data_IF_429540798479
#
_entry.id   IF_429540798479
#
_cell.length_a   1.000
_cell.length_b   1.000
_cell.length_c   1.000
_cell.angle_alpha   90.00
_cell.angle_beta   90.00
_cell.angle_gamma   90.00
#
_symmetry.space_group_name_H-M   'P 1'
#
loop_
_entity.id
_entity.type
_entity.pdbx_description
1 polymer ?
#
# COMPACT_ATOMS: atom_id res chain seq x y z
N UNK A 1 -61.60 -1.93 -44.21
CA UNK A 1 -60.78 -1.34 -43.42
C UNK A 1 -59.66 -2.57 -43.73
N UNK A 2 -58.53 -2.08 -44.22
CA UNK A 2 -57.31 -3.07 -44.55
C UNK A 2 -56.13 -2.17 -43.96
N UNK A 3 -55.94 -2.09 -43.01
CA UNK A 3 -54.49 -1.70 -42.39
C UNK A 3 -53.42 -2.07 -43.11
N UNK A 4 -52.95 -1.35 -43.70
CA UNK A 4 -51.02 -1.26 -44.49
C UNK A 4 -51.00 -1.38 -43.17
N UNK A 5 -50.23 -2.16 -41.99
CA UNK A 5 -49.11 -2.27 -41.41
C UNK A 5 -48.14 -2.37 -42.01
N UNK A 6 -47.18 -1.53 -42.65
CA UNK A 6 -46.16 -2.01 -43.24
C UNK A 6 -44.85 -3.12 -42.46
N UNK A 7 -44.56 -4.48 -42.95
CA UNK A 7 -44.18 -5.04 -42.33
C UNK A 7 -42.37 -5.04 -42.01
N UNK A 8 -41.85 -3.50 -42.15
CA UNK A 8 -40.44 -3.10 -41.99
C UNK A 8 -40.98 -2.46 -40.26
N UNK A 9 -42.10 -2.31 -39.82
CA UNK A 9 -42.27 -1.75 -38.08
C UNK A 9 -41.76 -2.93 -37.53
N UNK A 10 -42.39 -3.97 -37.51
CA UNK A 10 -42.04 -5.47 -36.53
C UNK A 10 -40.77 -5.56 -36.05
N UNK A 11 -40.02 -5.67 -37.56
CA UNK A 11 -38.33 -5.83 -37.61
C UNK A 11 -37.42 -5.28 -37.27
N UNK A 12 -37.59 -4.19 -36.73
CA UNK A 12 -36.95 -2.63 -36.13
C UNK A 12 -37.05 -3.05 -34.44
N UNK A 13 -38.19 -3.72 -33.99
CA UNK A 13 -38.46 -3.34 -32.95
C UNK A 13 -37.65 -5.07 -32.41
N UNK A 14 -37.86 -6.09 -33.44
CA UNK A 14 -37.27 -7.44 -33.07
C UNK A 14 -35.72 -7.49 -32.78
N UNK A 15 -35.18 -6.49 -33.90
CA UNK A 15 -33.70 -6.18 -34.03
C UNK A 15 -33.01 -5.53 -32.39
N UNK A 16 -34.06 -4.09 -32.36
CA UNK A 16 -33.89 -3.12 -31.24
C UNK A 16 -33.42 -4.03 -29.99
N UNK A 17 -35.14 -5.10 -29.68
CA UNK A 17 -35.00 -6.06 -28.63
C UNK A 17 -33.69 -7.01 -28.55
N UNK A 18 -33.04 -7.25 -29.61
CA UNK A 18 -31.94 -8.47 -29.47
C UNK A 18 -30.59 -7.80 -29.53
N UNK A 19 -30.47 -6.43 -29.47
CA UNK A 19 -29.48 -6.03 -29.75
C UNK A 19 -29.63 -4.85 -27.89
N UNK A 20 -30.62 -4.63 -27.51
CA UNK A 20 -30.79 -4.41 -26.07
C UNK A 20 -30.60 -5.72 -24.82
N UNK A 21 -31.16 -6.57 -25.83
CA UNK A 21 -30.38 -8.18 -24.90
C UNK A 21 -29.37 -8.48 -24.70
N UNK A 22 -28.42 -8.27 -25.87
CA UNK A 22 -27.26 -8.77 -26.15
C UNK A 22 -26.07 -7.67 -25.23
N UNK A 23 -26.55 -5.87 -25.25
CA UNK A 23 -25.63 -5.20 -24.35
C UNK A 23 -26.31 -5.56 -22.69
N UNK A 24 -27.37 -5.86 -22.73
CA UNK A 24 -27.57 -6.32 -21.09
C UNK A 24 -26.97 -7.50 -20.68
N UNK A 25 -26.93 -8.87 -21.61
CA UNK A 25 -25.98 -9.84 -21.28
C UNK A 25 -24.44 -9.39 -21.05
N UNK A 26 -24.12 -8.66 -22.12
CA UNK A 26 -22.96 -8.79 -22.24
C UNK A 26 -22.38 -7.53 -20.59
N UNK A 27 -23.40 -6.22 -20.32
CA UNK A 27 -22.98 -5.63 -19.50
C UNK A 27 -22.73 -6.67 -17.78
N UNK A 28 -24.25 -7.43 -17.87
CA UNK A 28 -23.88 -8.59 -16.54
C UNK A 28 -23.07 -9.68 -16.88
N UNK A 29 -22.69 -9.88 -17.50
CA UNK A 29 -20.72 -10.55 -17.60
C UNK A 29 -19.94 -10.23 -17.66
N UNK A 30 -20.06 -8.40 -17.76
CA UNK A 30 -18.60 -7.74 -17.20
C UNK A 30 -18.96 -7.57 -15.94
N UNK A 31 -19.72 -7.25 -15.38
CA UNK A 31 -20.41 -6.97 -13.94
C UNK A 31 -19.67 -8.60 -13.15
N UNK A 32 -20.28 -9.14 -13.24
CA UNK A 32 -19.81 -10.88 -12.81
C UNK A 32 -18.75 -10.76 -13.05
N UNK A 33 -18.09 -10.76 -14.12
CA UNK A 33 -16.70 -10.63 -14.24
C UNK A 33 -16.29 -10.01 -13.38
N UNK A 34 -16.01 -8.67 -13.51
CA UNK A 34 -15.77 -8.05 -12.49
C UNK A 34 -15.84 -8.03 -11.08
N UNK A 35 -16.68 -8.86 -10.71
CA UNK A 35 -16.72 -9.51 -9.25
C UNK A 35 -15.93 -10.92 -9.01
N UNK A 36 -15.69 -11.28 -9.54
CA UNK A 36 -14.45 -12.13 -9.62
C UNK A 36 -13.02 -11.71 -10.40
N UNK A 37 -13.03 -11.03 -10.46
CA UNK A 37 -11.59 -9.89 -11.15
C UNK A 37 -11.02 -8.92 -9.66
N UNK A 38 -12.33 -8.09 -9.58
CA UNK A 38 -12.41 -7.04 -8.81
C UNK A 38 -12.13 -7.76 -7.65
N UNK A 39 -11.76 -8.96 -7.35
CA UNK A 39 -11.77 -9.47 -5.85
C UNK A 39 -10.09 -9.88 -5.70
N UNK A 40 -9.69 -9.34 -6.38
CA UNK A 40 -8.17 -9.28 -6.67
C UNK A 40 -7.71 -7.73 -5.38
N UNK A 41 -7.43 -8.21 -4.39
CA UNK A 41 -5.81 -7.49 -3.73
C UNK A 41 -6.62 -6.15 -3.57
N UNK A 42 -7.21 -5.63 -2.19
CA UNK A 42 -7.08 -4.47 -1.85
C UNK A 42 -5.99 -5.24 -0.59
N UNK A 43 -4.84 -5.53 -1.16
CA UNK A 43 -3.47 -5.68 -0.26
C UNK A 43 -3.26 -4.22 0.89
N UNK A 44 -3.26 -5.29 2.46
CA UNK A 44 -3.07 -4.50 3.23
C UNK A 44 -2.53 -3.58 3.15
N UNK A 45 -2.68 -2.18 3.37
CA UNK A 45 -1.25 -0.89 3.48
C UNK A 45 -0.12 -1.32 3.82
N UNK A 46 0.24 -1.87 4.82
CA UNK A 46 1.14 -2.84 5.13
C UNK A 46 1.91 -3.56 3.80
N UNK A 47 1.18 -4.33 3.72
CA UNK A 47 1.94 -5.23 2.10
C UNK A 47 2.05 -4.34 0.98
N UNK A 48 1.25 -3.53 0.66
CA UNK A 48 1.93 -2.53 -0.35
C UNK A 48 3.00 -1.71 0.02
N UNK A 49 3.25 -1.27 1.33
CA UNK A 49 4.77 -0.84 1.66
C UNK A 49 5.42 -1.13 1.65
N UNK A 50 5.37 -2.75 2.47
CA UNK A 50 6.41 -3.55 2.12
C UNK A 50 6.90 -4.06 0.62
N UNK A 51 6.11 -3.77 -0.18
CA UNK A 51 6.38 -4.41 -1.49
C UNK A 51 7.07 -2.94 -2.82
N UNK A 52 7.02 -1.94 -2.03
CA UNK A 52 7.46 -0.41 -2.23
C UNK A 52 8.69 -0.52 -3.06
N UNK A 53 8.60 -0.06 -4.38
CA UNK A 53 10.54 0.38 -5.04
C UNK A 53 10.24 1.95 -5.21
N UNK A 54 11.29 2.55 -5.43
CA UNK A 54 12.59 1.96 -5.04
C UNK A 54 12.82 1.97 -3.57
N UNK A 55 14.37 0.68 -3.41
CA UNK A 55 15.07 0.25 -1.90
C UNK A 55 16.06 1.16 -1.84
N UNK A 56 15.41 2.85 -1.03
CA UNK A 56 16.34 3.81 -0.53
C UNK A 56 16.29 3.26 0.80
N UNK A 57 17.27 4.54 1.13
CA UNK A 57 17.71 3.85 2.92
C UNK A 57 16.44 4.81 3.69
N UNK A 58 16.20 4.15 4.56
CA UNK A 58 15.18 3.90 5.66
C UNK A 58 15.54 4.42 6.91
N UNK A 59 14.86 5.40 7.69
CA UNK A 59 15.25 5.79 8.96
C UNK A 59 13.99 5.74 9.49
N UNK A 60 13.54 4.84 10.64
CA UNK A 60 12.67 4.40 11.79
C UNK A 60 13.05 5.64 12.98
N UNK A 61 12.00 5.94 13.40
CA UNK A 61 11.23 7.19 14.25
C UNK A 61 10.67 6.57 15.22
N UNK A 62 10.92 5.73 16.08
CA UNK A 62 9.82 5.59 16.94
C UNK A 62 10.20 5.14 19.36
N UNK A 63 9.05 5.03 19.19
CA UNK A 63 9.25 4.59 20.76
C UNK A 63 8.85 3.61 21.31
N UNK A 64 8.82 3.11 22.58
CA UNK A 64 8.06 1.90 23.25
C UNK A 64 7.04 2.20 24.26
N UNK A 65 7.11 3.57 24.56
CA UNK A 65 5.54 4.41 25.18
C UNK A 65 5.03 4.51 23.78
N UNK A 66 4.82 4.55 23.08
CA UNK A 66 3.65 4.92 21.63
C UNK A 66 2.04 4.03 21.64
N UNK A 67 1.84 4.68 22.30
CA UNK A 67 -0.27 4.14 22.52
C UNK A 67 -0.74 3.69 21.11
N UNK A 68 -0.33 4.18 20.08
CA UNK A 68 -0.96 4.24 18.95
C UNK A 68 -0.31 3.56 17.69
N UNK A 69 0.98 3.76 18.19
CA UNK A 69 1.81 2.74 17.21
C UNK A 69 2.30 1.64 17.54
N UNK A 70 2.21 0.41 17.82
CA UNK A 70 2.86 -0.47 18.58
C UNK A 70 4.47 -0.39 18.01
N UNK A 71 5.41 -0.71 19.24
CA UNK A 71 7.07 -0.52 18.93
C UNK A 71 7.17 -2.04 17.77
N UNK A 72 6.61 -2.86 18.49
CA UNK A 72 6.83 -4.45 17.66
C UNK A 72 6.58 -4.19 16.46
N UNK A 73 5.23 -3.62 16.32
CA UNK A 73 4.83 -3.52 14.69
C UNK A 73 5.71 -2.72 13.54
N UNK A 74 6.42 -1.57 14.05
CA UNK A 74 7.45 -0.71 13.18
C UNK A 74 8.80 -1.65 13.48
N UNK A 75 9.34 -1.94 14.27
CA UNK A 75 10.44 -3.23 14.38
C UNK A 75 10.53 -4.46 13.64
N UNK A 76 9.02 -4.72 13.20
CA UNK A 76 8.84 -5.40 12.40
C UNK A 76 8.65 -5.50 10.80
N UNK A 77 8.24 -4.30 10.74
CA UNK A 77 8.25 -3.67 9.42
C UNK A 77 9.75 -3.15 9.20
N UNK A 78 10.58 -2.42 9.92
CA UNK A 78 11.50 -2.19 9.63
C UNK A 78 12.61 -3.61 9.19
N UNK A 79 12.57 -4.87 9.85
CA UNK A 79 13.44 -5.73 9.80
C UNK A 79 12.65 -6.21 8.22
N UNK A 80 11.54 -6.43 7.66
CA UNK A 80 11.00 -7.46 6.73
C UNK A 80 11.36 -6.13 5.59
N UNK A 81 11.54 -5.20 5.70
CA UNK A 81 12.38 -3.84 4.81
C UNK A 81 13.53 -4.26 4.53
N UNK A 82 14.39 -4.48 5.95
CA UNK A 82 15.98 -5.15 5.80
C UNK A 82 15.99 -6.52 5.14
N UNK A 83 15.26 -7.08 5.29
CA UNK A 83 15.49 -8.16 4.51
C UNK A 83 15.29 -8.33 2.91
N UNK A 84 14.38 -7.22 2.36
CA UNK A 84 14.74 -6.56 0.96
C UNK A 84 15.73 -6.01 1.37
N UNK A 85 16.73 -6.13 1.09
CA UNK A 85 17.56 -5.45 0.79
C UNK A 85 17.54 -3.87 0.99
N UNK A 86 16.81 -3.28 1.70
CA UNK A 86 16.39 -1.60 2.01
C UNK A 86 17.67 -1.60 3.29
N UNK A 87 18.81 -0.18 3.03
CA UNK A 87 19.44 0.47 4.22
C UNK A 87 18.72 0.32 5.14
N UNK A 88 18.46 0.46 6.30
CA UNK A 88 17.40 0.49 7.54
C UNK A 88 17.87 0.89 8.80
N UNK A 89 18.21 2.44 8.92
CA UNK A 89 18.40 2.43 10.08
C UNK A 89 17.19 2.87 11.69
N UNK A 90 17.53 2.78 12.79
CA UNK A 90 16.55 2.48 13.59
C UNK A 90 17.01 3.61 14.71
N UNK A 91 15.91 4.31 15.11
CA UNK A 91 16.24 5.39 16.62
C UNK A 91 15.28 4.94 17.43
N UNK A 92 15.22 4.37 18.41
CA UNK A 92 14.38 4.14 19.52
C UNK A 92 14.21 4.74 20.59
N UNK A 93 13.41 5.56 21.36
CA UNK A 93 12.79 5.82 22.68
C UNK A 93 12.63 5.02 23.41
N UNK A 94 12.80 5.01 24.48
CA UNK A 94 11.87 4.46 25.35
C UNK A 94 10.15 5.35 26.47
N UNK A 95 10.52 6.22 26.53
CA UNK A 95 10.13 7.19 27.22
C UNK A 95 9.37 8.33 25.72
N UNK A 96 8.85 8.23 25.09
CA UNK A 96 8.21 9.37 23.77
C UNK A 96 6.83 9.11 24.01
N UNK A 97 5.56 9.58 23.93
CA UNK A 97 4.66 9.93 23.32
C UNK A 97 4.51 9.87 21.84
N UNK A 98 3.24 9.24 20.99
CA UNK A 98 2.70 9.46 19.77
C UNK A 98 3.51 11.22 19.31
N UNK A 99 4.09 10.93 18.26
CA UNK A 99 4.68 12.68 17.38
C UNK A 99 5.19 13.51 18.43
N UNK A 100 5.27 13.10 19.79
CA UNK A 100 6.19 14.26 20.34
C UNK A 100 7.57 13.82 20.62
N UNK A 101 8.25 12.82 19.28
CA UNK A 101 10.01 12.48 19.89
C UNK A 101 10.22 13.92 19.33
N UNK A 102 9.96 14.74 18.63
CA UNK A 102 10.88 16.29 18.16
C UNK A 102 10.67 16.97 19.38
N UNK A 103 9.73 17.43 19.90
CA UNK A 103 9.17 17.86 21.43
C UNK A 103 10.08 18.29 22.33
N UNK A 104 9.59 16.81 22.62
CA UNK A 104 10.41 15.85 23.91
C UNK A 104 11.90 16.01 23.77
N UNK A 105 12.52 15.45 22.60
CA UNK A 105 13.98 15.36 22.38
C UNK A 105 14.55 15.38 21.34
N UNK A 106 14.09 17.22 21.17
CA UNK A 106 14.63 17.88 20.22
C UNK A 106 16.21 17.59 19.69
N UNK A 107 17.25 17.41 20.25
CA UNK A 107 18.45 17.55 20.46
C UNK A 107 18.79 16.07 19.15
N UNK A 108 18.03 14.79 20.12
CA UNK A 108 18.09 13.74 19.58
C UNK A 108 18.01 13.78 18.48
N UNK A 109 16.22 13.51 18.08
CA UNK A 109 15.64 13.99 16.55
C UNK A 109 16.59 14.65 16.18
N UNK A 110 16.43 15.54 15.82
CA UNK A 110 17.13 15.99 14.55
C UNK A 110 18.54 16.37 14.72
N UNK A 111 19.59 15.46 15.20
CA UNK A 111 20.74 14.72 15.29
C UNK A 111 21.03 13.75 14.12
N UNK A 112 19.97 13.23 14.61
CA UNK A 112 19.56 11.78 14.06
C UNK A 112 19.25 11.64 12.37
N UNK A 113 18.24 12.93 12.46
CA UNK A 113 17.42 12.90 10.88
C UNK A 113 18.85 13.12 9.88
N UNK A 114 19.32 14.91 10.67
CA UNK A 114 20.53 15.69 9.92
C UNK A 114 21.41 14.25 9.49
N UNK A 115 22.14 13.48 10.38
CA UNK A 115 23.02 13.03 10.20
C UNK A 115 22.77 11.89 9.46
N UNK A 116 21.36 10.58 9.23
CA UNK A 116 21.40 10.46 8.42
C UNK A 116 21.08 10.84 6.96
N UNK A 117 20.27 12.00 6.80
CA UNK A 117 20.78 12.74 5.30
C UNK A 117 21.99 13.30 5.04
N UNK A 118 22.91 13.48 5.24
CA UNK A 118 23.92 13.48 5.69
C UNK A 118 24.90 12.01 4.83
N UNK A 119 24.96 11.35 5.91
CA UNK A 119 24.66 9.62 4.89
C UNK A 119 24.54 9.65 3.75
N UNK A 120 23.21 9.78 3.86
CA UNK A 120 22.22 8.98 2.33
C UNK A 120 23.06 10.09 0.78
N UNK A 121 23.32 11.72 1.16
CA UNK A 121 23.56 12.50 0.18
C UNK A 121 25.27 12.28 -0.05
N UNK A 122 25.89 11.62 0.67
CA UNK A 122 27.11 10.82 0.73
C UNK A 122 27.68 9.72 0.09
N UNK A 123 26.19 8.91 -0.47
CA UNK A 123 26.28 7.30 -0.41
C UNK A 123 26.90 6.63 0.63
N UNK A 124 27.11 6.92 2.23
CA UNK A 124 27.24 5.89 2.40
C UNK A 124 26.22 5.25 3.51
N UNK A 125 25.45 5.51 3.45
CA UNK A 125 23.93 4.50 4.20
C UNK A 125 24.20 2.91 3.26
N UNK A 126 25.16 2.20 4.43
CA UNK A 126 25.28 0.68 4.26
C UNK A 126 24.46 -0.07 4.95
N UNK A 127 24.15 -1.49 4.09
CA UNK A 127 23.00 -2.37 4.41
C UNK A 127 23.47 -2.73 5.70
N UNK A 128 22.66 -2.77 7.26
CA UNK A 128 22.89 -2.90 8.13
C UNK A 128 23.03 -4.59 8.49
N UNK A 129 23.63 -5.31 9.01
CA UNK A 129 23.12 -7.11 8.38
C UNK A 129 22.10 -7.11 9.91
N UNK A 130 21.34 -8.10 9.15
CA UNK A 130 20.37 -8.13 10.22
C UNK A 130 21.23 -9.30 11.29
N UNK A 131 20.06 -8.32 12.40
CA UNK A 131 20.79 -9.08 14.02
C UNK A 131 20.12 -10.47 13.61
N UNK A 132 21.32 -11.18 13.46
CA UNK A 132 20.55 -13.25 13.89
C UNK A 132 19.86 -12.93 15.17
N UNK A 133 18.33 -13.59 14.73
CA UNK A 133 17.92 -13.77 15.72
C UNK A 133 18.42 -14.97 16.64
N UNK A 134 18.63 -14.40 18.08
CA UNK A 134 19.29 -15.85 18.73
C UNK A 134 18.05 -16.22 19.60
N UNK A 135 18.12 -17.69 18.94
CA UNK A 135 17.08 -18.79 18.93
C UNK A 135 17.42 -19.39 20.93
N UNK A 136 16.49 -18.99 21.73
CA UNK A 136 16.35 -19.35 23.20
C UNK A 136 15.43 -20.28 22.74
#
# INVERSE_FOLDING_TARGET
MASFVSTKMPLRYVVAFFWALTMWLYSTLNWVGGLFLNMRHHASTFDSLLEEQPLCPQLFLYSKKDAVCSHDSIAAFAEARRARGVPVEEVVWEDSPHVQHFVLNRQRYVGSVVDFMKRCLEGKVMLTPTAAKKQL
#
